data_IF_415547041287
#
_entry.id   IF_415547041287
#
_cell.length_a   1.000
_cell.length_b   1.000
_cell.length_c   1.000
_cell.angle_alpha   90.00
_cell.angle_beta   90.00
_cell.angle_gamma   90.00
#
_symmetry.space_group_name_H-M   'P 1'
#
loop_
_entity.id
_entity.type
_entity.pdbx_description
1 polymer ?
#
# COMPACT_ATOMS: atom_id res chain seq x y z
N UNK A 1 9.66 21.43 -19.62
CA UNK A 1 9.03 21.01 -19.94
C UNK A 1 9.21 20.25 -19.03
N UNK A 2 8.82 20.41 -18.57
CA UNK A 2 8.93 19.64 -18.27
C UNK A 2 9.17 19.02 -17.78
N UNK A 3 8.62 19.35 -17.89
CA UNK A 3 8.85 18.42 -18.34
C UNK A 3 9.24 18.01 -17.78
N UNK A 4 9.21 18.30 -18.74
CA UNK A 4 9.53 18.15 -17.97
C UNK A 4 9.82 17.39 -17.63
N UNK A 5 10.45 17.39 -18.17
CA UNK A 5 10.79 16.74 -17.67
C UNK A 5 9.91 16.15 -15.98
N UNK A 6 8.88 15.74 -16.80
CA UNK A 6 8.74 15.26 -15.44
C UNK A 6 9.34 14.21 -15.07
N UNK A 7 9.87 14.19 -13.52
CA UNK A 7 10.74 13.31 -12.55
C UNK A 7 10.11 11.88 -12.74
N UNK A 8 11.20 10.71 -12.77
CA UNK A 8 10.52 9.81 -12.65
C UNK A 8 9.34 9.41 -11.30
N UNK A 9 8.30 8.45 -11.98
CA UNK A 9 7.36 7.87 -10.95
C UNK A 9 7.82 8.27 -9.56
N UNK A 10 7.54 8.80 -8.52
CA UNK A 10 7.99 8.48 -6.97
C UNK A 10 6.82 7.55 -6.73
N UNK A 11 7.17 6.49 -6.28
CA UNK A 11 6.10 5.75 -5.59
C UNK A 11 4.88 6.47 -4.45
N UNK A 12 3.75 6.48 -4.91
CA UNK A 12 3.01 6.83 -4.05
C UNK A 12 2.75 5.76 -2.60
N UNK A 13 2.57 6.82 -1.65
CA UNK A 13 2.87 6.10 -0.24
C UNK A 13 1.83 6.45 0.36
N UNK A 14 1.40 5.58 1.34
CA UNK A 14 -0.55 5.68 1.71
C UNK A 14 0.07 5.26 3.07
N UNK A 15 -1.03 5.81 4.11
CA UNK A 15 -0.90 5.82 5.56
C UNK A 15 -1.59 4.13 5.72
N UNK A 16 -1.61 3.59 6.98
CA UNK A 16 -2.50 2.14 6.91
C UNK A 16 -3.98 2.91 7.09
N UNK A 17 -4.23 3.94 7.50
CA UNK A 17 -5.93 4.53 7.49
C UNK A 17 -6.44 4.36 5.98
N UNK A 18 -5.29 4.87 5.31
CA UNK A 18 -5.77 5.30 3.79
C UNK A 18 -5.65 3.59 2.90
N UNK A 19 -4.98 3.12 3.75
CA UNK A 19 -5.34 1.57 3.18
C UNK A 19 -6.34 0.70 3.67
N UNK A 20 -6.82 1.28 4.58
CA UNK A 20 -7.71 0.34 5.11
C UNK A 20 -9.13 1.04 4.11
N UNK A 21 -9.03 2.10 4.17
CA UNK A 21 -10.22 3.20 3.13
C UNK A 21 -10.79 2.28 2.01
N UNK A 22 -9.45 1.64 1.32
CA UNK A 22 -9.43 1.41 0.20
C UNK A 22 -9.31 0.00 -0.12
N UNK A 23 -9.00 -0.67 1.21
CA UNK A 23 -9.61 -1.87 1.39
C UNK A 23 -10.94 -2.53 1.96
N UNK A 24 -11.59 -1.67 2.60
CA UNK A 24 -12.88 -1.33 3.20
C UNK A 24 -13.05 -2.15 4.51
N UNK A 25 -11.45 -1.76 5.35
CA UNK A 25 -11.21 -3.13 6.30
C UNK A 25 -11.29 -2.15 7.23
N UNK A 26 -10.59 -2.77 8.91
CA UNK A 26 -10.54 -1.56 9.90
C UNK A 26 -8.87 -1.65 9.56
N UNK A 27 -8.14 -0.72 10.34
CA UNK A 27 -6.90 -0.62 10.17
C UNK A 27 -6.41 -1.30 10.92
N UNK A 28 -6.84 -2.05 11.96
CA UNK A 28 -6.54 -3.49 12.46
C UNK A 28 -5.84 -4.35 11.84
N UNK A 29 -7.00 -4.61 10.81
CA UNK A 29 -6.53 -5.46 9.99
C UNK A 29 -5.55 -4.89 9.24
N UNK A 30 -5.37 -3.76 8.45
CA UNK A 30 -4.12 -3.56 7.55
C UNK A 30 -2.97 -3.49 8.65
N UNK A 31 -2.91 -3.08 9.49
CA UNK A 31 -1.87 -3.75 10.54
C UNK A 31 -1.60 -4.93 10.85
N UNK A 32 -2.84 -6.15 10.91
CA UNK A 32 -2.21 -7.54 10.92
C UNK A 32 -1.36 -7.94 9.26
N UNK A 33 -1.93 -7.50 8.50
CA UNK A 33 -1.38 -7.66 7.05
C UNK A 33 0.06 -7.46 6.81
N UNK A 34 0.17 -6.29 7.33
CA UNK A 34 1.85 -5.39 8.03
C UNK A 34 2.47 -6.84 8.44
N UNK A 35 1.79 -6.92 9.40
CA UNK A 35 2.90 -7.54 10.66
C UNK A 35 2.58 -9.51 10.40
N UNK A 36 2.02 -9.68 9.36
CA UNK A 36 2.08 -11.34 9.32
C UNK A 36 2.82 -11.22 7.79
N UNK A 37 3.56 -10.05 7.41
CA UNK A 37 4.46 -9.93 5.93
C UNK A 37 3.36 -10.10 4.63
N UNK A 38 2.08 -10.13 4.53
CA UNK A 38 1.66 -10.05 3.57
C UNK A 38 1.13 -8.95 2.33
N UNK A 39 1.24 -7.67 3.37
CA UNK A 39 1.11 -6.30 2.69
C UNK A 39 2.66 -5.73 3.70
N UNK A 40 4.12 -5.76 2.25
CA UNK A 40 4.76 -4.77 2.36
C UNK A 40 4.86 -3.50 2.69
N UNK A 41 5.76 -2.97 4.06
CA UNK A 41 5.08 -1.53 4.80
C UNK A 41 6.97 -0.86 5.20
N UNK A 42 7.24 0.08 4.58
CA UNK A 42 7.68 0.69 5.47
C UNK A 42 7.29 1.50 6.84
N UNK A 43 8.64 1.43 7.68
CA UNK A 43 8.46 2.30 8.52
C UNK A 43 8.96 3.23 8.74
N UNK A 44 8.62 4.46 9.25
CA UNK A 44 8.91 5.55 8.78
C UNK A 44 8.88 6.86 10.33
N UNK A 45 9.78 6.94 10.71
CA UNK A 45 9.42 7.53 12.28
C UNK A 45 8.74 6.62 13.01
N UNK A 46 7.51 6.86 13.38
CA UNK A 46 6.44 6.60 14.06
C UNK A 46 5.47 5.52 13.66
N UNK A 47 5.17 6.06 12.29
CA UNK A 47 4.25 5.37 11.39
C UNK A 47 4.63 4.49 10.33
N UNK A 48 3.54 3.49 9.89
CA UNK A 48 4.04 2.76 8.64
C UNK A 48 3.39 3.57 7.48
N UNK A 49 4.03 3.44 5.90
CA UNK A 49 4.00 3.87 4.82
C UNK A 49 3.88 2.62 4.02
N UNK A 50 2.64 2.16 3.16
CA UNK A 50 2.04 1.14 2.57
C UNK A 50 2.65 2.29 0.58
N UNK A 51 3.61 1.40 -0.10
CA UNK A 51 3.44 2.11 -1.10
C UNK A 51 2.17 1.29 -2.07
N UNK A 52 1.48 1.89 -2.91
CA UNK A 52 0.32 1.88 -3.84
C UNK A 52 0.41 0.50 -4.39
N UNK A 53 2.00 0.45 -5.41
CA UNK A 53 1.59 -0.82 -6.29
C UNK A 53 1.66 -2.14 -4.92
N UNK A 54 2.39 -2.08 -4.20
CA UNK A 54 2.13 -3.39 -2.99
C UNK A 54 0.75 -3.49 -2.45
N UNK A 55 -0.01 -2.58 -2.48
CA UNK A 55 -1.50 -2.41 -2.32
C UNK A 55 -2.46 -3.12 -3.34
N UNK A 56 -2.16 -2.23 -4.83
CA UNK A 56 -2.69 -3.28 -5.88
C UNK A 56 -2.02 -4.67 -6.26
N UNK A 57 -1.28 -5.31 -5.89
CA UNK A 57 -0.21 -6.51 -5.59
C UNK A 57 -1.16 -7.34 -5.07
N UNK A 58 -1.38 -6.55 -3.63
CA UNK A 58 -2.08 -8.07 -2.81
C UNK A 58 -3.63 -7.61 -3.38
N UNK A 59 -4.34 -6.65 -3.94
CA UNK A 59 -5.30 -7.00 -4.44
C UNK A 59 -5.50 -7.81 -5.69
N UNK A 60 -4.71 -7.83 -6.44
CA UNK A 60 -4.26 -8.82 -7.79
C UNK A 60 -4.58 -10.42 -6.92
N UNK A 61 -3.61 -10.26 -6.17
CA UNK A 61 -3.52 -12.03 -5.47
C UNK A 61 -4.65 -12.21 -5.26
N UNK A 62 -5.62 -11.66 -4.30
CA UNK A 62 -6.62 -12.29 -4.02
C UNK A 62 -8.06 -12.31 -5.12
N UNK A 63 -7.92 -11.32 -6.10
CA UNK A 63 -8.34 -11.62 -7.16
C UNK A 63 -8.19 -12.89 -8.04
N UNK A 64 -7.30 -13.19 -8.12
CA UNK A 64 -6.51 -13.69 -8.73
C UNK A 64 -6.49 -15.70 -7.90
N UNK A 65 -6.70 -15.23 -6.75
CA UNK A 65 -7.12 -16.86 -5.75
C UNK A 65 -8.49 -16.68 -5.83
N UNK A 66 -9.42 -16.05 -6.42
CA UNK A 66 -10.82 -16.26 -6.27
C UNK A 66 -11.77 -16.89 -7.58
N UNK A 67 -10.95 -16.63 -8.74
CA UNK A 67 -10.40 -16.92 -10.12
C UNK A 67 -10.63 -18.89 -10.49
#
# INVERSE_FOLDING_TARGET
MPSLAAPAPRPRLLTPNEVAALLRVSSMTVYRLIKAGDLPAARIGKSFRIREVDVDAYLQARFSDAG
#
